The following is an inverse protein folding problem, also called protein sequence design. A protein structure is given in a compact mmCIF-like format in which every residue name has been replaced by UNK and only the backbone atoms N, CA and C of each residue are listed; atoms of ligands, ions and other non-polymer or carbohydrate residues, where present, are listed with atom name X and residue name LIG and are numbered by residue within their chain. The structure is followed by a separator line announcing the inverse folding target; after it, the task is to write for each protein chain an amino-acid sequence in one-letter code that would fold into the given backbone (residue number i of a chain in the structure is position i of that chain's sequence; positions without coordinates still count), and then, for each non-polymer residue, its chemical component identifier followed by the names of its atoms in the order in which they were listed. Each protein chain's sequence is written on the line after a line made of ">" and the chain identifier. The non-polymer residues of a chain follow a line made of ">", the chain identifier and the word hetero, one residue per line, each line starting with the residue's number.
data_IF_522546662537
#
_entry.id   IF_522546662537
#
_cell.length_a   1.000
_cell.length_b   1.000
_cell.length_c   1.000
_cell.angle_alpha   90.00
_cell.angle_beta   90.00
_cell.angle_gamma   90.00
#
_symmetry.space_group_name_H-M   'P 1'
#
loop_
_entity.id
_entity.type
_entity.pdbx_description
1 polymer ?
#
# COMPACT_ATOMS: atom_id res chain seq x y z
N UNK A 1 -5.00 -17.91 31.21
CA UNK A 1 -4.67 -16.83 29.94
C UNK A 1 -6.16 -16.18 29.89
N UNK A 2 -6.56 -15.31 30.23
CA UNK A 2 -7.77 -14.76 29.93
C UNK A 2 -7.67 -14.35 28.58
N UNK A 3 -8.37 -14.37 27.36
CA UNK A 3 -8.56 -14.47 26.23
C UNK A 3 -9.00 -12.64 26.26
N UNK A 4 -8.37 -11.64 25.81
CA UNK A 4 -8.42 -10.66 25.58
C UNK A 4 -9.53 -10.80 24.20
N UNK A 5 -10.63 -10.77 24.33
CA UNK A 5 -11.71 -10.74 23.01
C UNK A 5 -12.05 -9.14 23.04
N UNK A 6 -11.41 -8.49 22.08
CA UNK A 6 -11.90 -7.24 21.46
C UNK A 6 -13.31 -7.13 21.00
N UNK A 7 -13.83 -6.17 21.78
CA UNK A 7 -15.22 -5.83 20.70
C UNK A 7 -15.76 -5.66 19.24
N UNK A 8 -16.29 -6.41 18.87
CA UNK A 8 -16.39 -6.64 17.32
C UNK A 8 -16.42 -5.23 16.47
N UNK A 9 -17.06 -4.57 17.12
CA UNK A 9 -17.32 -2.87 16.76
C UNK A 9 -15.39 -2.13 16.70
N UNK A 10 -14.53 -2.74 17.62
CA UNK A 10 -13.52 -1.56 17.71
C UNK A 10 -12.65 -2.46 17.06
N UNK A 11 -12.36 -3.77 16.80
CA UNK A 11 -11.75 -4.19 15.76
C UNK A 11 -12.33 -4.20 14.14
N UNK A 12 -13.30 -3.67 13.93
CA UNK A 12 -14.30 -2.95 12.72
C UNK A 12 -13.53 -1.32 12.39
N UNK A 13 -13.03 -0.81 13.69
CA UNK A 13 -13.17 0.58 13.47
C UNK A 13 -11.27 0.55 13.62
N UNK A 14 -10.66 -0.33 13.95
CA UNK A 14 -8.95 -0.99 13.40
C UNK A 14 -8.85 -1.09 11.88
N UNK A 15 -9.63 -2.06 11.57
CA UNK A 15 -9.78 -1.57 10.29
C UNK A 15 -10.11 -1.02 9.20
N UNK A 16 -10.81 -0.24 9.52
CA UNK A 16 -11.19 0.49 8.62
C UNK A 16 -10.28 2.14 9.02
N UNK A 17 -9.69 2.11 10.44
CA UNK A 17 -8.35 3.15 10.68
C UNK A 17 -6.80 2.52 9.30
N UNK A 18 -7.05 1.70 8.99
CA UNK A 18 -5.60 0.74 8.56
C UNK A 18 -5.99 1.12 7.18
N UNK A 19 -7.18 0.73 6.83
CA UNK A 19 -7.60 0.62 5.34
C UNK A 19 -7.30 2.62 4.39
N UNK A 20 -7.76 3.48 5.29
CA UNK A 20 -7.81 4.47 5.53
C UNK A 20 -6.10 5.26 5.46
N UNK A 21 -5.42 4.76 6.17
CA UNK A 21 -4.19 5.30 6.37
C UNK A 21 -3.08 4.61 5.28
N UNK A 22 -3.53 3.11 4.69
CA UNK A 22 -2.62 2.47 3.85
C UNK A 22 -3.43 3.51 2.65
N UNK A 23 -4.75 3.66 2.40
CA UNK A 23 -5.29 4.86 1.13
C UNK A 23 -4.06 6.15 1.05
N UNK A 24 -4.35 6.36 1.66
CA UNK A 24 -3.53 8.05 2.19
C UNK A 24 -2.43 7.36 1.56
N UNK A 25 -1.64 6.80 1.88
CA UNK A 25 0.02 6.05 1.83
C UNK A 25 0.20 6.01 0.64
N UNK A 26 -1.15 5.14 -0.43
CA UNK A 26 -0.64 5.10 -1.83
C UNK A 26 -1.19 6.26 -2.84
N UNK A 27 -2.12 7.32 -2.27
CA UNK A 27 -2.20 8.31 -2.68
C UNK A 27 -0.49 9.00 -2.61
N UNK A 28 -0.19 9.17 -1.60
CA UNK A 28 1.51 9.27 -1.55
C UNK A 28 2.50 9.24 -2.39
N UNK A 29 2.46 7.55 -2.73
CA UNK A 29 3.45 6.77 -3.51
C UNK A 29 2.94 7.27 -4.77
N UNK A 30 2.08 7.17 -5.05
CA UNK A 30 1.15 7.76 -6.71
C UNK A 30 2.12 9.18 -6.92
N UNK A 31 1.96 10.50 -5.98
CA UNK A 31 2.35 11.61 -6.28
C UNK A 31 3.79 11.11 -6.56
N UNK A 32 4.91 10.45 -5.18
CA UNK A 32 6.24 10.40 -5.43
C UNK A 32 6.62 9.18 -6.75
N UNK A 33 5.74 8.73 -7.34
CA UNK A 33 5.65 8.25 -8.58
C UNK A 33 6.17 8.77 -10.04
N UNK A 34 5.14 9.90 -9.56
CA UNK A 34 4.84 10.57 -11.03
C UNK A 34 6.37 11.83 -11.15
N UNK A 35 6.53 12.35 -9.58
CA UNK A 35 7.65 13.15 -9.35
C UNK A 35 8.85 12.73 -9.53
N UNK A 36 9.40 11.09 -9.28
CA UNK A 36 10.49 10.61 -9.72
C UNK A 36 10.21 10.28 -11.43
N UNK A 37 9.41 9.81 -12.07
CA UNK A 37 9.17 9.20 -13.38
C UNK A 37 8.95 11.47 -13.80
N UNK A 38 8.97 12.50 -13.53
CA UNK A 38 9.64 13.19 -14.31
C UNK A 38 10.22 13.71 -14.26
N UNK A 39 11.83 13.09 -13.45
CA UNK A 39 12.74 13.51 -12.86
C UNK A 39 13.62 12.43 -14.48
N UNK A 40 13.34 11.74 -14.31
CA UNK A 40 13.49 10.74 -15.30
C UNK A 40 12.67 10.69 -16.89
N UNK A 41 13.27 9.94 -17.56
CA UNK A 41 12.92 10.21 -19.23
C UNK A 41 11.09 8.98 -18.73
N UNK A 42 10.92 8.50 -18.06
CA UNK A 42 9.60 7.66 -18.55
C UNK A 42 8.25 7.96 -17.93
N UNK A 43 8.31 9.59 -18.31
CA UNK A 43 7.26 10.13 -17.67
C UNK A 43 5.79 9.50 -17.82
N UNK A 44 5.50 8.83 -19.12
CA UNK A 44 4.29 8.49 -19.77
C UNK A 44 3.78 6.86 -18.77
N UNK A 45 4.91 6.19 -18.27
CA UNK A 45 4.87 4.78 -17.87
C UNK A 45 4.39 5.30 -16.37
N UNK A 46 5.17 6.48 -15.80
CA UNK A 46 4.89 7.05 -14.02
C UNK A 46 3.05 7.44 -14.30
N UNK A 47 2.25 8.12 -15.40
CA UNK A 47 1.14 8.09 -15.21
C UNK A 47 0.60 7.05 -15.17
N UNK A 48 1.12 6.41 -16.70
CA UNK A 48 -0.08 5.24 -16.57
C UNK A 48 0.18 3.58 -15.50
N UNK A 49 0.87 3.81 -14.95
CA UNK A 49 0.90 2.68 -13.76
C UNK A 49 0.39 3.56 -12.94
N UNK A 50 0.77 4.59 -12.58
CA UNK A 50 0.26 5.16 -10.65
C UNK A 50 -1.52 4.90 -11.20
N UNK A 51 -2.17 5.22 -12.32
CA UNK A 51 -3.64 5.14 -12.54
C UNK A 51 -3.98 4.08 -12.53
N UNK A 52 -3.54 2.70 -13.24
CA UNK A 52 -3.99 1.82 -13.20
C UNK A 52 -4.02 0.84 -11.66
N UNK A 53 -2.63 1.47 -11.07
CA UNK A 53 -2.69 1.29 -9.33
C UNK A 53 -3.53 1.45 -8.53
N UNK A 54 -3.85 3.24 -9.08
CA UNK A 54 -4.76 3.75 -7.93
C UNK A 54 -6.38 3.29 -8.28
N UNK A 55 -6.45 2.87 -9.14
CA UNK A 55 -7.65 2.53 -9.67
C UNK A 55 -8.59 1.81 -8.86
N UNK A 56 -7.81 0.43 -8.79
CA UNK A 56 -8.01 -1.00 -7.63
C UNK A 56 -8.54 -0.80 -6.41
N UNK A 57 -7.11 0.46 -5.97
CA UNK A 57 -7.24 0.67 -4.45
C UNK A 57 -8.69 1.60 -4.17
N UNK A 58 -9.03 2.55 -4.93
CA UNK A 58 -9.84 3.06 -4.53
C UNK A 58 -11.55 2.48 -4.66
N UNK A 59 -10.93 1.47 -5.81
CA UNK A 59 -12.65 0.75 -5.59
C UNK A 59 -12.88 -0.89 -4.82
N UNK A 60 -11.51 -0.96 -4.39
CA UNK A 60 -11.48 -1.71 -3.27
C UNK A 60 -11.74 -1.44 -1.94
N UNK A 61 -11.18 -0.33 -1.77
CA UNK A 61 -11.80 0.99 -0.35
C UNK A 61 -13.13 0.88 -0.58
N UNK A 62 -13.99 1.29 -1.65
CA UNK A 62 -15.13 1.64 -1.61
C UNK A 62 -16.12 0.82 -1.38
N UNK A 63 -15.79 -0.40 -2.05
CA UNK A 63 -16.81 -1.67 -2.45
C UNK A 63 -16.30 -2.74 -0.92
N UNK A 64 -15.22 -3.35 -0.54
CA UNK A 64 -14.81 -3.82 0.35
C UNK A 64 -13.94 -3.35 1.95
N UNK A 65 -14.37 -2.44 2.00
CA UNK A 65 -13.48 -1.28 3.41
C UNK A 65 -13.55 -2.17 4.88
N UNK A 66 -12.69 -2.87 5.62
CA UNK A 66 -12.72 -3.14 6.63
C UNK A 66 -12.53 -4.65 6.37
N UNK A 67 -12.46 -5.15 5.47
CA UNK A 67 -12.71 -6.64 4.84
C UNK A 67 -10.96 -7.12 5.02
N UNK A 68 -10.94 -8.37 4.99
CA UNK A 68 -9.56 -9.22 5.21
C UNK A 68 -8.66 -8.94 2.92
N UNK A 69 -10.43 -9.12 2.24
CA UNK A 69 -9.59 -8.66 1.15
C UNK A 69 -8.98 -7.05 0.75
N UNK A 70 -9.99 -6.30 1.15
CA UNK A 70 -9.37 -4.53 0.87
C UNK A 70 -7.94 -4.78 1.34
N UNK A 71 -7.16 -5.49 2.56
CA UNK A 71 -6.18 -5.32 3.35
C UNK A 71 -4.78 -5.75 2.41
N UNK A 72 -5.37 -6.95 2.11
CA UNK A 72 -4.73 -7.73 1.04
C UNK A 72 -4.35 -6.94 -0.21
N UNK A 73 -5.48 -6.72 -0.85
CA UNK A 73 -5.27 -5.79 -2.31
C UNK A 73 -4.24 -4.60 -1.85
N UNK A 74 -4.75 -3.42 -1.56
CA UNK A 74 -4.04 -2.21 -0.95
C UNK A 74 -2.83 -2.65 -0.34
N UNK A 75 -2.29 -4.13 0.50
CA UNK A 75 -0.35 -4.18 0.79
C UNK A 75 0.05 -4.60 -0.81
N UNK A 76 -0.68 -5.64 -1.64
CA UNK A 76 -0.40 -5.67 -2.93
C UNK A 76 0.05 -4.82 -3.68
N UNK A 77 -1.11 -3.53 -3.66
CA UNK A 77 -0.97 -2.58 -4.38
C UNK A 77 0.11 -1.51 -3.86
N UNK A 78 0.61 -1.64 -2.51
CA UNK A 78 1.15 -0.38 -1.81
C UNK A 78 2.87 -1.26 -2.27
N UNK A 79 2.76 -2.99 -2.44
CA UNK A 79 4.00 -3.50 -3.16
C UNK A 79 4.54 -3.21 -4.33
N UNK A 80 3.66 -3.09 -5.10
CA UNK A 80 3.72 -2.39 -6.56
C UNK A 80 4.25 -1.57 -6.95
N UNK A 81 3.55 -0.30 -5.83
CA UNK A 81 4.21 1.45 -5.94
C UNK A 81 6.13 1.33 -5.51
N UNK A 82 6.38 0.10 -4.50
CA UNK A 82 7.97 0.26 -4.21
C UNK A 82 8.08 -0.19 -5.55
N UNK A 83 7.97 -1.24 -6.11
CA UNK A 83 8.21 -1.52 -7.37
C UNK A 83 8.64 -0.56 -8.46
N UNK A 84 7.52 -0.18 -9.21
CA UNK A 84 7.23 0.87 -9.66
C UNK A 84 8.06 2.30 -9.46
N UNK A 85 8.61 2.45 -7.77
CA UNK A 85 9.67 3.48 -7.93
C UNK A 85 10.94 3.06 -8.34
N UNK A 86 11.15 2.04 -7.48
CA UNK A 86 12.28 1.37 -7.91
C UNK A 86 12.63 1.34 -9.31
N UNK A 87 11.42 1.09 -10.02
CA UNK A 87 11.54 1.13 -11.75
C UNK A 87 12.10 2.32 -12.39
N UNK A 88 11.15 3.01 -12.10
CA UNK A 88 11.42 4.47 -12.82
C UNK A 88 12.66 5.21 -11.99
N UNK A 89 12.96 5.10 -10.99
CA UNK A 89 13.94 5.40 -10.58
C UNK A 89 15.44 4.80 -10.88
N UNK A 90 15.71 3.72 -12.39
CA UNK A 90 16.34 3.14 -12.84
C UNK A 90 17.26 2.14 -12.17
N UNK A 91 16.88 1.91 -10.49
CA UNK A 91 17.56 0.41 -9.59
C UNK A 91 18.15 1.39 -8.97
N UNK A 92 18.22 2.63 -8.43
CA UNK A 92 18.94 3.41 -6.93
C UNK A 92 18.54 2.57 -5.81
N UNK A 93 19.78 2.10 -5.26
CA UNK A 93 19.45 1.80 -3.92
C UNK A 93 18.86 2.42 -2.57
N UNK A 94 18.65 3.80 -2.73
CA UNK A 94 17.73 4.67 -2.14
C UNK A 94 16.34 4.25 -1.93
N UNK A 95 15.71 3.85 -3.25
CA UNK A 95 14.81 3.38 -3.17
C UNK A 95 14.17 2.20 -2.91
N UNK A 96 14.97 1.14 -3.10
CA UNK A 96 14.76 -0.58 -2.61
C UNK A 96 14.53 -0.25 -0.66
N UNK A 97 15.12 0.93 0.17
CA UNK A 97 14.76 1.00 1.27
C UNK A 97 13.10 0.96 1.61
N UNK A 98 12.68 1.33 0.27
CA UNK A 98 10.52 1.53 0.63
C UNK A 98 10.32 0.23 0.81
N UNK A 99 11.28 -1.36 0.35
CA UNK A 99 10.62 -2.17 0.94
C UNK A 99 10.08 -2.60 2.26
N UNK A 100 11.10 -2.12 3.17
CA UNK A 100 11.03 -2.36 4.85
C UNK A 100 10.39 -1.27 5.21
N UNK A 101 10.35 0.29 4.68
CA UNK A 101 8.59 1.13 4.84
C UNK A 101 7.87 0.53 4.48
N UNK A 102 7.34 0.08 3.19
CA UNK A 102 6.13 -0.49 3.51
C UNK A 102 5.95 -1.62 4.66
N UNK A 103 6.67 -2.58 4.56
CA UNK A 103 6.48 -3.53 6.13
C UNK A 103 6.24 -2.89 6.96
N UNK A 104 7.00 -1.96 7.37
CA UNK A 104 6.67 -1.05 8.58
C UNK A 104 5.38 -0.80 8.42
N UNK A 105 4.86 0.24 7.56
CA UNK A 105 3.57 0.68 7.13
C UNK A 105 2.65 -0.30 7.05
N UNK A 106 2.46 -1.58 6.62
CA UNK A 106 1.33 -2.71 6.94
C UNK A 106 1.29 -3.25 8.80
N UNK A 107 2.21 -2.81 9.38
CA UNK A 107 1.58 -2.87 10.73
C UNK A 107 0.99 -2.33 11.10
N UNK A 108 -0.07 -1.21 10.53
CA UNK A 108 -1.18 -0.64 11.11
C UNK A 108 -2.31 -1.72 11.08
N UNK A 109 -1.98 -2.64 10.12
CA UNK A 109 -2.96 -3.74 10.34
C UNK A 109 -3.52 -4.28 11.44
N UNK A 110 -1.91 -5.02 12.34
CA UNK A 110 -1.81 -5.41 12.83
C UNK A 110 -1.77 -6.82 12.57
N UNK A 111 -2.18 -7.57 11.31
CA UNK A 111 -2.29 -8.86 10.66
C UNK A 111 -1.13 -8.95 10.50
N UNK A 112 -0.93 -10.37 10.24
CA UNK A 112 0.63 -10.64 9.71
C UNK A 112 0.46 -11.68 8.51
N UNK A 113 -0.82 -11.43 8.00
CA UNK A 113 -0.86 -11.92 6.20
C UNK A 113 -0.55 -10.79 5.59
N UNK A 114 -0.88 -9.59 5.71
CA UNK A 114 -0.54 -8.59 4.62
C UNK A 114 1.12 -8.68 4.74
N UNK A 115 1.81 -9.20 5.44
CA UNK A 115 3.39 -8.43 5.72
C UNK A 115 3.90 -10.23 5.64
N UNK A 116 3.06 -11.58 5.55
CA UNK A 116 3.65 -12.17 4.39
C UNK A 116 3.50 -12.48 3.15
N UNK A 117 2.24 -11.72 2.52
CA UNK A 117 2.23 -11.54 1.21
C UNK A 117 3.12 -10.12 0.77
N UNK A 118 4.03 -9.24 1.25
CA UNK A 118 4.46 -8.46 0.88
C UNK A 118 6.00 -8.99 1.26
N UNK A 119 6.20 -9.94 1.39
CA UNK A 119 7.52 -10.77 1.69
C UNK A 119 7.91 -11.58 0.84
N UNK A 120 6.88 -12.08 0.30
CA UNK A 120 6.98 -13.54 -0.47
C UNK A 120 6.92 -13.03 -2.27
#
# INVERSE_FOLDING_TARGET
>A
MSSITMPRAAANAQALLGDRIILGIIAVAAVAAIAIGHGFVDSGLAWGASLTLLAPALLVHATARATMLSRMVLSAILCCFVMLHIQLARGTLELHFGVFVTLALLLVYLDWKPIVLAAG
#
